data_IF_847110696676
#
_entry.id   IF_847110696676
#
_cell.length_a   1.000
_cell.length_b   1.000
_cell.length_c   1.000
_cell.angle_alpha   90.00
_cell.angle_beta   90.00
_cell.angle_gamma   90.00
#
_symmetry.space_group_name_H-M   'P 1'
#
loop_
_entity.id
_entity.type
_entity.pdbx_description
1 polymer ?
#
# COMPACT_ATOMS: atom_id res chain seq x y z
N UNK A 1 16.38 -28.77 6.64
CA UNK A 1 15.88 -27.21 6.86
C UNK A 1 13.98 -27.28 6.75
N UNK A 2 13.49 -26.74 8.13
CA UNK A 2 12.34 -26.14 8.37
C UNK A 2 12.07 -25.22 7.12
N UNK A 3 10.71 -25.63 5.93
CA UNK A 3 10.71 -24.35 4.97
C UNK A 3 9.95 -22.94 6.15
N UNK A 4 10.58 -22.34 5.25
CA UNK A 4 10.52 -21.08 5.66
C UNK A 4 8.86 -20.50 5.83
N UNK A 5 7.92 -20.91 6.58
CA UNK A 5 6.45 -20.68 6.93
C UNK A 5 6.07 -19.12 6.90
N UNK A 6 6.96 -18.44 6.90
CA UNK A 6 6.69 -17.12 6.89
C UNK A 6 5.41 -16.09 6.25
N UNK A 7 5.67 -16.34 5.15
CA UNK A 7 5.02 -15.88 3.74
C UNK A 7 3.49 -15.96 3.88
N UNK A 8 3.57 -17.56 4.36
CA UNK A 8 1.89 -18.40 3.87
C UNK A 8 1.32 -17.81 5.43
N UNK A 9 1.85 -17.69 6.48
CA UNK A 9 1.81 -17.33 7.75
C UNK A 9 0.48 -15.63 7.20
N UNK A 10 1.49 -14.79 7.04
CA UNK A 10 1.26 -13.74 6.81
C UNK A 10 0.21 -13.06 5.85
N UNK A 11 0.13 -14.49 4.59
CA UNK A 11 -1.53 -15.04 3.86
C UNK A 11 -2.45 -15.01 4.06
N UNK A 12 -2.64 -15.80 5.47
CA UNK A 12 -3.34 -16.49 6.05
C UNK A 12 -4.02 -15.61 6.90
N UNK A 13 -3.25 -14.73 8.14
CA UNK A 13 -3.41 -14.03 8.67
C UNK A 13 -4.06 -13.25 7.75
N UNK A 14 -4.04 -12.39 6.70
CA UNK A 14 -4.41 -11.38 5.88
C UNK A 14 -5.70 -11.59 5.61
N UNK A 15 -5.68 -12.79 5.43
CA UNK A 15 -6.77 -13.45 4.28
C UNK A 15 -8.00 -13.37 5.61
N UNK A 16 -8.02 -13.34 7.00
CA UNK A 16 -8.71 -13.49 8.34
C UNK A 16 -8.87 -12.05 8.14
N UNK A 17 -7.57 -11.10 8.10
CA UNK A 17 -8.35 -10.11 8.49
C UNK A 17 -9.33 -9.54 7.31
N UNK A 18 -8.87 -9.36 6.07
CA UNK A 18 -9.57 -8.95 4.80
C UNK A 18 -11.27 -9.56 5.50
N UNK A 19 -11.19 -11.00 5.64
CA UNK A 19 -12.62 -11.36 5.73
C UNK A 19 -13.54 -10.28 7.21
N UNK A 20 -12.31 -10.48 7.95
CA UNK A 20 -13.41 -9.75 9.47
C UNK A 20 -13.88 -8.37 9.34
N UNK A 21 -12.92 -7.62 8.45
CA UNK A 21 -12.82 -6.26 8.05
C UNK A 21 -14.42 -5.94 6.78
N UNK A 22 -14.34 -7.21 5.57
CA UNK A 22 -15.41 -7.41 5.07
C UNK A 22 -16.50 -7.15 5.89
N UNK A 23 -16.91 -7.26 6.80
CA UNK A 23 -18.39 -7.83 7.64
C UNK A 23 -18.70 -5.88 8.19
N UNK A 24 -19.64 -5.70 7.22
CA UNK A 24 -20.49 -4.67 8.12
C UNK A 24 -19.47 -3.36 7.49
N UNK A 25 -19.18 -2.86 6.44
CA UNK A 25 -18.02 -1.64 6.15
C UNK A 25 -19.05 -0.51 6.36
N UNK A 26 -18.29 0.60 7.00
CA UNK A 26 -19.41 2.04 7.22
C UNK A 26 -19.99 2.12 5.60
N UNK A 27 -19.35 2.34 4.61
CA UNK A 27 -20.02 2.61 3.65
C UNK A 27 -19.47 1.56 2.40
N UNK A 28 -20.98 0.58 2.26
CA UNK A 28 -20.52 -0.53 0.82
C UNK A 28 -20.07 -0.18 -0.21
N UNK A 29 -20.50 0.70 -0.63
CA UNK A 29 -20.02 0.92 -2.28
C UNK A 29 -18.32 1.42 -2.26
N UNK A 30 -17.76 2.28 -1.22
CA UNK A 30 -16.59 2.71 -0.62
C UNK A 30 -15.74 1.45 -0.89
N UNK A 31 -16.39 0.84 0.24
CA UNK A 31 -15.72 -0.72 0.45
C UNK A 31 -15.48 -1.20 -0.63
N UNK A 32 -15.79 -1.45 -1.89
CA UNK A 32 -16.46 -2.35 -3.13
C UNK A 32 -14.85 -1.29 -3.71
N UNK A 33 -15.40 -0.43 -3.45
CA UNK A 33 -14.13 0.59 -4.67
C UNK A 33 -13.17 -0.16 -4.27
N UNK A 34 -12.79 -0.18 -2.67
CA UNK A 34 -11.56 0.23 -2.08
C UNK A 34 -10.76 -1.27 -2.01
N UNK A 35 -11.82 -2.67 -2.06
CA UNK A 35 -11.51 -3.91 -1.98
C UNK A 35 -10.88 -4.59 -3.58
N UNK A 36 -11.26 -4.01 -4.25
CA UNK A 36 -10.51 -4.20 -5.88
C UNK A 36 -8.88 -4.11 -6.12
N UNK A 37 -8.58 -2.79 -5.65
CA UNK A 37 -6.84 -3.06 -5.65
C UNK A 37 -6.47 -3.97 -4.54
N UNK A 38 -7.19 -4.04 -3.23
CA UNK A 38 -6.83 -4.96 -2.22
C UNK A 38 -6.87 -6.43 -3.12
N UNK A 39 -7.78 -6.69 -3.83
CA UNK A 39 -7.70 -8.35 -4.29
C UNK A 39 -6.72 -8.56 -5.05
N UNK A 40 -7.01 -7.64 -5.96
CA UNK A 40 -5.76 -7.46 -7.10
C UNK A 40 -4.19 -7.50 -6.69
N UNK A 41 -3.89 -6.96 -5.68
CA UNK A 41 -2.39 -7.26 -5.06
C UNK A 41 -2.28 -7.76 -5.05
N UNK A 42 -2.84 -8.30 -3.69
CA UNK A 42 -2.68 -9.65 -2.82
C UNK A 42 -3.28 -11.07 -4.05
N UNK A 43 -4.13 -11.17 -4.64
CA UNK A 43 -4.26 -12.32 -5.97
C UNK A 43 -2.89 -12.48 -6.59
N UNK A 44 -2.46 -10.89 -7.19
CA UNK A 44 -1.20 -11.18 -7.41
C UNK A 44 0.07 -12.23 -6.80
N UNK A 45 0.28 -11.55 -5.80
CA UNK A 45 0.98 -12.29 -4.33
C UNK A 45 0.55 -14.08 -4.34
N UNK A 46 -0.59 -13.97 -4.59
CA UNK A 46 -0.56 -15.58 -4.49
C UNK A 46 -0.40 -16.36 -5.40
N UNK A 47 -0.61 -15.59 -6.51
CA UNK A 47 -0.77 -16.33 -8.28
C UNK A 47 1.13 -16.09 -8.46
N UNK A 48 1.49 -14.84 -8.36
CA UNK A 48 3.29 -15.51 -8.28
C UNK A 48 4.40 -16.02 -7.53
N UNK A 49 3.33 -16.25 -6.11
CA UNK A 49 4.58 -16.70 -5.49
C UNK A 49 5.17 -17.99 -5.88
N UNK A 50 4.52 -18.88 -6.50
CA UNK A 50 4.93 -20.03 -7.16
C UNK A 50 6.42 -19.90 -8.33
N UNK A 51 6.21 -18.61 -8.78
CA UNK A 51 6.94 -18.32 -9.97
C UNK A 51 8.39 -17.48 -9.28
N UNK A 52 8.29 -16.70 -8.73
CA UNK A 52 8.97 -15.64 -8.29
C UNK A 52 8.42 -15.62 -6.60
N UNK A 53 9.58 -15.71 -5.52
CA UNK A 53 9.38 -15.43 -3.92
C UNK A 53 10.18 -14.55 -3.54
N UNK A 54 9.62 -13.42 -3.14
CA UNK A 54 10.05 -12.55 -2.43
C UNK A 54 11.03 -12.53 -1.27
N UNK A 55 11.95 -11.86 -0.59
CA UNK A 55 12.12 -11.99 0.63
C UNK A 55 11.09 -11.75 1.97
N UNK A 56 11.16 -12.56 3.19
CA UNK A 56 10.14 -12.10 3.89
C UNK A 56 10.27 -10.92 4.48
N UNK A 57 11.25 -10.08 4.64
CA UNK A 57 11.13 -8.34 4.52
C UNK A 57 10.34 -7.40 3.76
N UNK A 58 10.23 -8.15 2.15
CA UNK A 58 9.52 -7.25 1.21
C UNK A 58 8.53 -8.21 1.14
N UNK A 59 8.23 -9.15 1.48
CA UNK A 59 6.40 -9.86 2.23
C UNK A 59 5.87 -8.33 3.42
N UNK A 60 6.60 -8.77 4.50
CA UNK A 60 5.98 -8.15 4.99
C UNK A 60 5.96 -6.50 5.06
N UNK A 61 6.75 -5.95 4.60
CA UNK A 61 6.44 -4.61 3.71
C UNK A 61 5.24 -4.36 3.01
N UNK A 62 4.91 -4.96 1.96
CA UNK A 62 4.01 -4.99 1.03
C UNK A 62 2.72 -5.35 1.93
N UNK A 63 2.96 -6.25 3.36
CA UNK A 63 1.49 -6.78 3.69
C UNK A 63 1.13 -5.53 4.73
N UNK A 64 2.40 -4.79 5.05
CA UNK A 64 1.83 -3.16 6.08
C UNK A 64 0.42 -2.34 4.88
N UNK A 65 0.59 -2.13 3.90
CA UNK A 65 -0.06 -1.24 3.16
C UNK A 65 -1.24 -2.08 2.82
N UNK A 66 -1.98 -3.35 2.18
CA UNK A 66 -2.56 -4.48 2.43
C UNK A 66 -3.65 -4.25 4.10
N UNK A 67 -3.10 -4.19 4.97
CA UNK A 67 -3.52 -3.96 5.91
C UNK A 67 -3.80 -2.63 6.61
N UNK A 68 -3.31 -1.31 6.35
CA UNK A 68 -3.67 -0.35 6.52
C UNK A 68 -4.73 0.05 5.73
N UNK A 69 -4.92 -0.53 4.36
CA UNK A 69 -5.72 0.18 3.57
C UNK A 69 -6.92 -0.70 3.38
N UNK A 70 -7.01 -1.99 3.96
CA UNK A 70 -8.58 -2.80 4.31
C UNK A 70 -8.78 -1.79 5.77
N UNK A 71 -7.95 -1.54 6.70
CA UNK A 71 -8.55 -0.53 7.53
C UNK A 71 -9.13 0.68 6.99
N UNK A 72 -8.97 1.50 6.41
CA UNK A 72 -9.45 2.49 5.65
C UNK A 72 -10.93 1.84 4.87
N UNK A 73 -10.82 0.64 3.98
CA UNK A 73 -12.19 0.34 3.52
C UNK A 73 -13.03 0.42 4.25
N UNK A 74 -12.69 -0.56 5.32
CA UNK A 74 -13.52 -0.96 6.09
C UNK A 74 -14.56 0.42 6.70
N UNK A 75 -13.68 1.49 7.00
CA UNK A 75 -14.40 2.57 8.11
C UNK A 75 -14.71 3.84 7.29
N UNK A 76 -14.14 3.79 5.92
CA UNK A 76 -13.88 5.06 5.38
C UNK A 76 -12.28 5.60 6.01
N UNK A 77 -11.58 6.02 4.75
CA UNK A 77 -10.25 6.51 5.18
C UNK A 77 -10.75 7.81 6.17
N UNK A 78 -11.55 8.77 5.94
CA UNK A 78 -12.20 9.81 6.82
C UNK A 78 -12.44 9.75 8.26
N UNK A 79 -12.99 8.48 8.10
CA UNK A 79 -13.37 7.80 9.73
C UNK A 79 -12.69 6.71 10.51
N UNK A 80 -11.53 6.49 10.16
CA UNK A 80 -10.65 6.06 10.95
C UNK A 80 -10.44 6.50 11.91
N UNK A 81 -10.75 5.54 13.00
CA UNK A 81 -10.39 6.13 14.99
C UNK A 81 -9.17 6.36 15.17
N UNK A 82 -8.63 7.39 14.71
CA UNK A 82 -7.20 8.14 14.51
C UNK A 82 -7.04 9.31 14.72
N UNK A 83 -8.11 9.80 15.65
CA UNK A 83 -8.08 10.96 16.65
C UNK A 83 -6.95 11.62 17.33
N UNK A 84 -6.62 10.41 18.11
CA UNK A 84 -5.74 10.36 18.95
C UNK A 84 -3.80 10.92 18.08
N UNK A 85 -3.84 10.52 17.15
CA UNK A 85 -3.05 11.30 16.17
C UNK A 85 -3.16 12.69 15.86
N UNK A 86 -3.94 12.36 15.06
CA UNK A 86 -4.74 13.99 14.47
C UNK A 86 -4.68 15.03 15.56
N UNK A 87 -4.90 14.78 16.70
CA UNK A 87 -4.73 16.05 18.41
C UNK A 87 -3.33 16.03 18.24
N UNK A 88 -2.56 15.36 18.11
CA UNK A 88 -1.18 15.15 18.55
C UNK A 88 -0.43 16.27 17.69
N UNK A 89 -0.65 15.97 16.50
CA UNK A 89 -0.26 17.04 15.66
C UNK A 89 -1.33 18.55 15.01
N UNK A 90 -2.46 18.19 15.51
CA UNK A 90 -3.07 19.53 15.45
C UNK A 90 -3.90 19.42 14.13
N UNK A 91 -4.54 18.32 13.43
CA UNK A 91 -4.75 18.42 12.28
C UNK A 91 -6.02 17.73 12.28
N UNK A 92 -6.78 18.72 11.63
CA UNK A 92 -8.01 18.97 11.52
C UNK A 92 -9.37 17.91 10.81
N UNK A 93 -8.18 17.50 9.88
CA UNK A 93 -8.40 16.12 9.05
C UNK A 93 -8.28 15.01 9.59
N UNK A 94 -8.46 13.83 9.41
CA UNK A 94 -8.16 12.51 9.60
C UNK A 94 -6.76 11.92 8.66
N UNK A 95 -5.73 11.37 9.23
CA UNK A 95 -4.41 11.67 7.93
C UNK A 95 -4.14 10.34 8.72
N UNK A 96 -5.05 9.36 8.60
CA UNK A 96 -4.98 7.66 8.34
C UNK A 96 -4.77 7.74 6.81
N UNK A 97 -5.39 7.98 6.19
CA UNK A 97 -4.93 8.03 4.48
C UNK A 97 -3.35 8.45 4.21
N UNK A 98 -2.82 9.50 4.93
CA UNK A 98 -1.83 9.75 4.84
C UNK A 98 -0.57 8.61 5.21
N UNK A 99 -0.71 7.95 6.11
CA UNK A 99 -0.39 6.55 6.59
C UNK A 99 -0.66 5.61 5.40
N UNK A 100 -1.51 5.20 5.02
CA UNK A 100 -1.60 4.11 4.01
C UNK A 100 -1.17 4.29 3.05
N UNK A 101 -0.95 5.71 2.18
CA UNK A 101 -0.04 6.07 1.10
C UNK A 101 1.31 6.29 1.50
N UNK A 102 1.63 6.59 2.66
CA UNK A 102 3.09 6.44 2.70
C UNK A 102 3.23 4.85 2.70
N UNK A 103 2.96 3.42 3.00
CA UNK A 103 2.91 2.50 2.93
C UNK A 103 2.78 2.24 1.58
N UNK A 104 1.69 2.28 1.02
CA UNK A 104 1.95 2.05 -0.37
C UNK A 104 4.07 2.27 -1.12
N UNK A 105 4.48 3.33 -0.77
CA UNK A 105 5.87 3.25 -1.00
C UNK A 105 6.32 2.38 -0.61
N UNK A 106 6.22 1.47 -0.04
CA UNK A 106 7.36 -0.08 0.44
C UNK A 106 7.21 -0.23 -0.70
N UNK A 107 6.12 -0.57 -1.84
CA UNK A 107 6.52 -1.53 -3.03
C UNK A 107 7.56 -0.98 -3.94
N UNK A 108 8.06 -0.09 -3.31
CA UNK A 108 9.52 0.48 -4.17
C UNK A 108 10.44 -0.83 -3.79
N UNK A 109 10.46 -1.48 -2.79
CA UNK A 109 11.58 -2.62 -2.04
C UNK A 109 11.00 -3.93 -3.16
N UNK A 110 10.00 -4.59 -3.23
CA UNK A 110 10.36 -5.46 -3.55
C UNK A 110 10.25 -5.19 -5.42
N UNK A 111 10.01 -4.42 -6.18
CA UNK A 111 10.12 -3.93 -7.05
C UNK A 111 11.65 -4.03 -7.64
N UNK A 112 12.22 -3.08 -7.10
CA UNK A 112 14.09 -3.16 -6.55
C UNK A 112 14.69 -5.03 -6.32
N UNK A 113 14.00 -5.24 -5.06
CA UNK A 113 14.62 -6.45 -5.30
C UNK A 113 14.36 -7.53 -6.33
N UNK A 114 13.26 -7.63 -6.82
CA UNK A 114 12.76 -8.04 -7.87
C UNK A 114 13.50 -8.32 -9.34
N UNK A 115 13.97 -6.72 -9.60
CA UNK A 115 15.25 -6.40 -10.89
C UNK A 115 16.32 -6.68 -10.67
N UNK A 116 16.82 -6.70 -8.99
CA UNK A 116 18.45 -6.99 -8.88
C UNK A 116 18.64 -8.61 -9.50
N UNK A 117 17.93 -9.27 -8.48
CA UNK A 117 17.60 -10.75 -8.22
C UNK A 117 17.42 -11.59 -9.50
N UNK A 118 16.58 -10.86 -10.46
CA UNK A 118 16.42 -11.16 -12.27
C UNK A 118 17.55 -10.78 -12.94
N UNK A 119 19.01 -9.98 -12.48
CA UNK A 119 19.70 -9.25 -13.17
C UNK A 119 19.19 -8.72 -13.76
N UNK A 120 17.76 -8.21 -14.03
CA UNK A 120 17.91 -6.72 -14.85
C UNK A 120 18.27 -5.52 -14.78
N UNK A 121 18.89 -5.26 -13.70
CA UNK A 121 19.75 -3.94 -13.79
C UNK A 121 20.24 -4.32 -12.29
N UNK A 122 21.83 -2.88 -12.26
CA UNK A 122 22.28 -3.15 -10.77
C UNK A 122 21.51 -2.31 -9.81
N UNK A 123 21.50 -2.40 -8.34
CA UNK A 123 20.96 -1.91 -7.63
C UNK A 123 20.37 -0.72 -7.41
N UNK A 124 21.08 -0.26 -7.64
CA UNK A 124 20.97 1.83 -7.67
C UNK A 124 20.00 2.03 -8.97
N UNK A 125 20.35 1.44 -10.15
CA UNK A 125 19.01 1.59 -11.35
C UNK A 125 17.38 0.38 -10.95
N UNK A 126 17.70 -0.17 -10.42
CA UNK A 126 16.76 -1.32 -9.37
C UNK A 126 15.90 -0.47 -8.91
N UNK A 127 16.29 0.76 -7.74
CA UNK A 127 15.85 1.25 -6.47
C UNK A 127 15.22 2.60 -7.17
N UNK A 128 15.85 2.98 -8.43
CA UNK A 128 15.25 4.50 -8.98
C UNK A 128 14.50 4.09 -9.44
N UNK A 129 14.23 3.23 -10.27
CA UNK A 129 12.74 2.49 -11.01
C UNK A 129 12.10 2.02 -10.15
N UNK A 130 12.04 1.73 -8.85
CA UNK A 130 11.24 0.97 -8.15
C UNK A 130 10.45 2.79 -7.56
N UNK A 131 11.66 3.47 -6.96
CA UNK A 131 11.02 5.21 -6.64
C UNK A 131 9.85 5.89 -7.92
N UNK A 132 10.49 5.54 -9.25
CA UNK A 132 9.44 6.02 -10.01
C UNK A 132 8.42 5.57 -10.33
N UNK A 133 8.23 3.96 -10.59
CA UNK A 133 7.19 3.16 -9.89
C UNK A 133 6.20 3.49 -9.47
N UNK A 134 6.57 3.74 -8.08
CA UNK A 134 5.61 4.22 -7.05
C UNK A 134 4.84 5.48 -7.14
N UNK A 135 5.94 6.23 -7.67
CA UNK A 135 5.54 7.82 -7.94
C UNK A 135 4.48 7.90 -9.32
N UNK A 136 4.42 6.81 -10.11
CA UNK A 136 4.05 6.89 -10.78
C UNK A 136 2.58 6.05 -10.72
N UNK A 137 2.70 5.50 -9.80
CA UNK A 137 1.60 4.64 -9.25
C UNK A 137 0.40 5.73 -8.56
N UNK A 138 1.01 6.65 -7.34
CA UNK A 138 0.82 7.22 -6.98
C UNK A 138 -0.32 8.59 -8.24
N UNK A 139 0.51 9.25 -8.53
CA UNK A 139 -0.03 10.13 -9.62
C UNK A 139 -1.57 9.20 -10.52
N UNK A 140 -1.43 7.84 -10.89
CA UNK A 140 -2.12 7.26 -11.86
C UNK A 140 -3.12 7.11 -10.78
N UNK A 141 -3.30 6.91 -9.48
CA UNK A 141 -4.26 6.53 -8.34
C UNK A 141 -5.01 7.75 -8.57
N UNK A 142 -4.81 9.22 -7.83
CA UNK A 142 -5.15 9.95 -8.01
C UNK A 142 -6.10 10.69 -8.77
N UNK A 143 -5.13 10.38 -9.68
CA UNK A 143 -6.52 10.75 -10.92
C UNK A 143 -7.88 9.54 -11.20
N UNK A 144 -7.79 8.35 -10.60
CA UNK A 144 -8.66 7.72 -10.46
C UNK A 144 -9.57 7.87 -9.44
N UNK A 145 -9.30 8.53 -7.88
CA UNK A 145 -9.97 8.74 -6.94
C UNK A 145 -10.59 10.10 -7.22
N UNK A 146 -9.91 11.28 -8.10
CA UNK A 146 -10.37 12.33 -8.88
C UNK A 146 -11.80 12.03 -9.48
N UNK A 147 -11.75 10.77 -10.63
CA UNK A 147 -12.70 10.46 -11.82
C UNK A 147 -13.87 9.73 -11.33
N UNK A 148 -13.42 8.93 -10.02
CA UNK A 148 -14.41 8.25 -9.12
C UNK A 148 -15.57 9.41 -8.55
N UNK A 149 -15.13 10.30 -7.78
CA UNK A 149 -15.69 11.74 -7.26
C UNK A 149 -16.13 12.06 -8.19
N UNK A 150 -15.55 12.41 -9.26
CA UNK A 150 -16.51 13.34 -10.55
C UNK A 150 -17.63 12.59 -11.24
N UNK A 151 -17.23 11.00 -11.47
CA UNK A 151 -18.41 10.55 -11.79
C UNK A 151 -19.82 9.35 -10.92
N UNK A 152 -19.48 9.02 -9.72
CA UNK A 152 -20.20 8.64 -8.82
C UNK A 152 -20.95 9.98 -8.17
N UNK A 153 -20.37 10.79 -8.07
CA UNK A 153 -20.88 12.09 -7.05
C UNK A 153 -21.35 11.83 -5.81
N UNK A 154 -22.22 12.56 -4.96
CA UNK A 154 -22.33 12.52 -3.76
C UNK A 154 -21.67 11.83 -2.84
N UNK A 155 -22.53 11.32 -1.62
CA UNK A 155 -21.51 10.86 -0.43
C UNK A 155 -20.14 10.28 -0.62
N UNK A 156 -20.68 8.91 -1.40
CA UNK A 156 -19.98 7.82 -2.05
C UNK A 156 -18.46 8.58 -2.57
N UNK A 157 -18.53 9.37 -3.45
CA UNK A 157 -17.63 10.45 -4.95
C UNK A 157 -16.86 10.99 -3.46
N UNK A 158 -17.41 11.42 -2.19
CA UNK A 158 -16.67 12.31 -0.69
C UNK A 158 -15.99 11.55 -0.29
N UNK A 159 -16.37 9.77 0.01
CA UNK A 159 -15.65 9.83 0.97
C UNK A 159 -14.78 8.99 0.46
N UNK A 160 -14.86 8.36 -1.15
CA UNK A 160 -13.82 7.58 -1.83
C UNK A 160 -12.84 8.73 -1.88
N UNK A 161 -12.74 10.03 -2.56
CA UNK A 161 -12.09 10.76 -2.68
C UNK A 161 -10.72 10.90 -1.08
N UNK A 162 -11.93 11.24 -0.18
CA UNK A 162 -10.81 11.18 1.22
C UNK A 162 -10.54 12.29 1.23
N UNK A 163 -10.50 14.09 0.85
CA UNK A 163 -9.86 15.05 0.51
C UNK A 163 -9.99 15.87 2.07
N UNK A 164 -11.45 15.79 2.85
CA UNK A 164 -11.82 16.11 3.72
C UNK A 164 -12.01 17.52 4.06
N UNK A 165 -12.25 18.50 2.16
CA UNK A 165 -11.82 19.35 2.08
C UNK A 165 -10.50 20.34 2.35
N UNK A 166 -9.23 19.45 2.02
CA UNK A 166 -8.24 19.96 2.16
C UNK A 166 -7.74 19.61 -0.17
N UNK A 167 -7.52 21.04 -0.04
CA UNK A 167 -7.29 21.15 -1.62
C UNK A 167 -6.12 21.02 -2.12
N UNK A 168 -4.85 20.10 -0.93
CA UNK A 168 -3.80 19.85 -1.79
C UNK A 168 -3.82 18.30 -1.51
N UNK A 169 -5.06 17.53 -1.30
CA UNK A 169 -5.07 16.67 -1.01
C UNK A 169 -3.74 15.59 -1.60
N UNK A 170 -3.95 15.70 -3.22
CA UNK A 170 -3.45 14.66 -3.60
C UNK A 170 -1.83 15.23 -4.06
N UNK A 171 -1.28 15.95 -3.94
CA UNK A 171 -0.24 16.46 -4.03
C UNK A 171 0.66 15.96 -2.48
N UNK A 172 -0.20 16.08 -1.44
CA UNK A 172 0.12 15.43 -0.23
C UNK A 172 0.42 14.23 -0.16
N UNK A 173 -0.14 13.24 -1.24
CA UNK A 173 -0.43 11.80 -0.95
C UNK A 173 0.34 11.19 -1.89
N UNK A 174 1.09 11.82 -2.89
CA UNK A 174 1.70 10.99 -3.93
C UNK A 174 3.16 11.78 -3.14
N UNK A 175 3.17 13.03 -2.28
CA UNK A 175 4.27 13.00 -1.20
C UNK A 175 4.84 12.12 -0.40
N UNK A 176 3.45 11.64 0.59
CA UNK A 176 3.82 10.38 1.35
C UNK A 176 4.04 9.19 0.75
N UNK A 177 3.67 8.72 -0.44
CA UNK A 177 3.74 7.44 -1.30
C UNK A 177 5.24 8.06 -1.69
N UNK A 178 5.90 8.80 -1.97
CA UNK A 178 7.30 8.96 -2.22
C UNK A 178 8.46 8.71 -1.15
N UNK A 179 7.64 9.45 -0.05
CA UNK A 179 8.46 9.22 1.02
C UNK A 179 8.84 7.69 1.97
N UNK A 180 7.62 6.92 2.00
CA UNK A 180 7.67 5.75 1.90
C UNK A 180 8.56 4.69 0.93
N UNK A 181 8.69 5.59 -0.57
CA UNK A 181 9.18 4.33 -1.38
C UNK A 181 10.79 5.13 -0.64
N UNK A 182 11.27 5.89 -0.49
CA UNK A 182 12.38 5.95 -0.24
C UNK A 182 13.19 5.29 1.27
N UNK A 183 11.92 5.53 2.13
CA UNK A 183 12.09 4.66 3.35
C UNK A 183 12.37 3.38 2.72
N UNK A 184 11.57 2.59 2.13
CA UNK A 184 11.39 1.33 2.11
C UNK A 184 13.13 1.14 1.00
N UNK A 185 13.44 2.20 0.35
CA UNK A 185 14.50 1.65 -0.89
C UNK A 185 16.14 1.84 -0.02
N UNK A 186 15.51 2.86 1.48
CA UNK A 186 16.59 3.18 2.30
C UNK A 186 16.98 1.52 2.99
N UNK A 187 16.17 0.74 3.19
CA UNK A 187 15.91 -0.70 3.83
C UNK A 187 16.55 -1.65 3.01
N UNK A 188 16.40 -1.52 1.62
CA UNK A 188 17.09 -2.27 0.35
C UNK A 188 17.97 -2.39 0.19
N UNK A 189 18.98 -0.83 0.56
CA UNK A 189 20.14 -1.03 0.03
C UNK A 189 21.16 -1.48 1.65
N UNK A 190 20.27 -0.96 3.00
CA UNK A 190 20.80 -1.74 4.33
C UNK A 190 21.26 -3.07 4.35
N UNK A 191 19.72 -3.57 4.39
CA UNK A 191 19.61 -5.37 4.01
C UNK A 191 19.75 -6.14 3.06
N UNK A 192 20.22 -5.85 1.82
CA UNK A 192 20.71 -6.06 0.36
C UNK A 192 20.13 -7.66 0.44
N UNK A 193 18.36 -7.89 0.79
CA UNK A 193 18.26 -9.04 0.48
C UNK A 193 18.19 -9.50 -0.70
N UNK A 194 18.08 -9.10 -1.93
CA UNK A 194 18.57 -9.42 -2.95
C UNK A 194 20.03 -9.89 -3.36
N UNK A 195 20.88 -10.22 -2.61
CA UNK A 195 22.44 -10.90 -2.08
C UNK A 195 21.91 -12.39 -1.43
N UNK A 196 21.04 -12.19 -0.49
CA UNK A 196 20.84 -13.48 -0.07
C UNK A 196 20.36 -14.70 -0.90
N UNK A 197 20.98 -15.71 -1.55
CA UNK A 197 20.74 -17.15 -1.89
C UNK A 197 19.55 -17.24 -0.91
N UNK A 198 18.31 -17.83 -1.61
CA UNK A 198 17.42 -18.24 -1.44
C UNK A 198 17.55 -19.72 -1.05
N UNK A 199 17.79 -20.31 0.12
CA UNK A 199 17.73 -21.50 0.35
C UNK A 199 16.43 -22.62 0.12
#
# INVERSE_FOLDING_TARGET
>A
MSENKFPLWLAVSYTLFFIILGINPAFRAVWIAEAIPLIIIFGSLIFTFRYYRFSNLAYALMAVWLVLHNIGAHYTFANVPFDWFNDLIGSQRNNFDRLAHFSIGFYAFPIAEYLVRKNHCKPLIAGLFGLFAVMAVAAGYEIVEWWYAASAGGEAGIEFLGSQGDIWDAQKDMLADTLGAVFSLILFFIFKTYKQNEN
#
